data_IF_236817347486
#
_entry.id   IF_236817347486
#
_cell.length_a   1.000
_cell.length_b   1.000
_cell.length_c   1.000
_cell.angle_alpha   90.00
_cell.angle_beta   90.00
_cell.angle_gamma   90.00
#
_symmetry.space_group_name_H-M   'P 1'
#
loop_
_entity.id
_entity.type
_entity.pdbx_description
1 polymer ?
#
# COMPACT_ATOMS: atom_id res chain seq x y z
N UNK A 1 4.49 17.96 -6.69
CA UNK A 1 3.85 16.68 -6.07
C UNK A 1 5.00 15.61 -6.83
N UNK A 2 5.66 15.19 -6.08
CA UNK A 2 6.12 13.82 -6.47
C UNK A 2 5.75 12.33 -6.32
N UNK A 3 5.80 12.04 -7.82
CA UNK A 3 5.20 10.40 -7.75
C UNK A 3 6.62 9.41 -7.23
N UNK A 4 6.26 8.27 -7.38
CA UNK A 4 6.89 7.31 -6.88
C UNK A 4 8.05 6.87 -7.18
N UNK A 5 8.79 7.25 -6.49
CA UNK A 5 10.51 6.69 -6.95
C UNK A 5 11.36 6.28 -5.74
N UNK A 6 12.65 6.06 -6.20
CA UNK A 6 14.05 5.62 -5.54
C UNK A 6 13.52 5.69 -4.21
N UNK A 7 13.64 6.98 -3.68
CA UNK A 7 13.62 7.61 -2.43
C UNK A 7 12.19 7.18 -1.91
N UNK A 8 11.02 7.51 -1.82
CA UNK A 8 9.93 6.11 -1.65
C UNK A 8 9.78 4.81 -1.24
N UNK A 9 10.92 4.05 -1.91
CA UNK A 9 10.85 2.56 -1.93
C UNK A 9 12.18 2.55 -1.05
N UNK A 10 13.39 3.30 -0.86
CA UNK A 10 14.26 3.24 0.35
C UNK A 10 13.52 3.23 1.58
N UNK A 11 12.65 4.86 1.86
CA UNK A 11 11.43 5.34 2.81
C UNK A 11 10.87 3.79 3.30
N UNK A 12 10.40 3.11 2.38
CA UNK A 12 9.34 1.66 3.00
C UNK A 12 10.33 0.68 3.32
N UNK A 13 11.51 0.32 2.84
CA UNK A 13 12.28 -0.57 3.46
C UNK A 13 12.75 -0.12 4.68
N UNK A 14 13.38 0.90 4.96
CA UNK A 14 13.72 2.02 6.42
C UNK A 14 12.43 1.54 6.73
N UNK A 15 11.19 2.41 6.95
CA UNK A 15 10.33 2.26 7.86
C UNK A 15 9.28 0.81 8.10
N UNK A 16 9.96 0.22 6.96
CA UNK A 16 9.34 -1.59 7.59
C UNK A 16 10.16 -2.53 8.37
N UNK A 17 11.69 -2.18 8.03
CA UNK A 17 12.38 -2.58 9.18
C UNK A 17 12.27 -2.17 10.73
N UNK A 18 12.35 -0.65 10.68
CA UNK A 18 12.37 -0.14 11.93
C UNK A 18 11.05 -0.72 12.82
N UNK A 19 9.84 -1.08 12.16
CA UNK A 19 8.54 -0.98 12.71
C UNK A 19 7.65 -2.55 12.73
N UNK A 20 7.88 -3.37 11.72
CA UNK A 20 7.15 -4.17 11.73
C UNK A 20 7.03 -5.39 10.58
N UNK A 21 8.87 -5.34 9.84
CA UNK A 21 9.10 -6.54 9.46
C UNK A 21 10.53 -7.03 9.48
N UNK A 22 10.64 -8.14 9.19
CA UNK A 22 12.24 -8.22 9.67
C UNK A 22 12.95 -8.56 7.93
N UNK A 23 14.10 -8.53 7.70
CA UNK A 23 15.27 -8.93 6.65
C UNK A 23 14.68 -9.74 5.63
N UNK A 24 14.00 -10.83 6.27
CA UNK A 24 13.94 -12.13 5.64
C UNK A 24 12.39 -11.68 5.11
N UNK A 25 11.64 -11.10 5.17
CA UNK A 25 9.98 -10.70 4.94
C UNK A 25 10.44 -9.79 3.47
N UNK A 26 11.59 -8.77 3.49
CA UNK A 26 11.79 -7.46 2.96
C UNK A 26 12.93 -7.73 1.91
N UNK A 27 13.63 -8.75 1.95
CA UNK A 27 14.65 -8.65 1.12
C UNK A 27 15.12 -10.40 1.07
N UNK A 28 15.89 -10.64 -0.53
CA UNK A 28 15.98 -12.06 -0.83
C UNK A 28 17.21 -12.34 -0.09
N UNK A 29 17.54 -13.52 0.96
CA UNK A 29 18.74 -13.70 1.69
C UNK A 29 19.35 -15.01 -0.27
N UNK A 30 20.77 -13.71 0.06
CA UNK A 30 21.39 -14.77 -1.12
C UNK A 30 22.61 -14.91 -0.43
N UNK A 31 23.66 -15.88 -1.57
CA UNK A 31 25.17 -15.43 -0.95
C UNK A 31 26.06 -13.95 -1.27
N UNK A 32 26.38 -13.97 -0.37
CA UNK A 32 26.57 -12.27 0.13
C UNK A 32 26.04 -11.43 0.49
N UNK A 33 24.59 -11.64 1.26
CA UNK A 33 23.70 -11.10 1.82
C UNK A 33 22.09 -10.72 1.93
N UNK A 34 21.87 -9.59 2.50
CA UNK A 34 20.12 -9.34 1.90
C UNK A 34 20.20 -8.18 0.70
N UNK A 35 19.24 -8.63 -0.07
CA UNK A 35 19.35 -7.41 -1.52
C UNK A 35 17.77 -7.14 -1.48
N UNK A 36 17.65 -5.97 -2.24
CA UNK A 36 16.34 -5.81 -2.36
C UNK A 36 15.54 -6.44 -3.89
N UNK A 37 16.69 -6.67 -4.49
CA UNK A 37 16.56 -7.52 -6.20
C UNK A 37 17.42 -8.85 -6.60
N UNK A 38 17.14 -9.38 -6.35
CA UNK A 38 17.90 -10.64 -7.35
C UNK A 38 19.00 -10.14 -8.47
N UNK A 39 20.18 -9.56 -7.99
CA UNK A 39 21.40 -9.09 -8.91
C UNK A 39 20.97 -10.37 -10.47
N UNK A 40 21.42 -9.52 -11.50
CA UNK A 40 21.57 -10.19 -12.90
C UNK A 40 22.61 -11.29 -12.48
N UNK A 41 22.32 -11.74 -13.14
CA UNK A 41 23.26 -13.60 -13.62
C UNK A 41 23.58 -13.98 -12.21
N UNK A 42 22.44 -14.13 -10.77
CA UNK A 42 22.56 -14.86 -10.36
C UNK A 42 21.26 -15.95 -9.66
N UNK A 43 21.38 -17.08 -9.74
CA UNK A 43 20.20 -17.58 -9.50
C UNK A 43 19.39 -17.57 -8.04
N UNK A 44 17.86 -17.34 -7.97
CA UNK A 44 17.67 -16.27 -7.17
C UNK A 44 17.19 -18.01 -5.97
N UNK A 45 18.01 -19.08 -6.15
CA UNK A 45 18.07 -20.50 -5.17
C UNK A 45 16.62 -21.05 -4.95
N UNK A 46 15.73 -20.53 -6.18
CA UNK A 46 14.48 -20.60 -5.92
C UNK A 46 13.73 -19.96 -4.88
N UNK A 47 13.79 -19.03 -4.27
CA UNK A 47 13.69 -18.40 -3.59
C UNK A 47 12.02 -17.17 -3.87
N UNK A 48 11.37 -17.19 -3.27
CA UNK A 48 10.16 -16.05 -3.40
C UNK A 48 9.75 -15.51 -2.62
N UNK A 49 10.23 -14.19 -2.39
CA UNK A 49 9.67 -13.00 -1.44
C UNK A 49 8.31 -12.61 -1.29
N UNK A 50 7.33 -13.36 -1.26
CA UNK A 50 5.50 -13.42 -0.96
C UNK A 50 5.38 -12.23 -0.15
N UNK A 51 5.69 -12.24 1.16
CA UNK A 51 5.64 -11.54 2.27
C UNK A 51 5.96 -10.21 1.88
N UNK A 52 6.85 -9.33 0.84
CA UNK A 52 7.20 -8.82 0.84
C UNK A 52 5.78 -8.31 -0.24
N UNK A 53 5.09 -8.42 -1.00
CA UNK A 53 3.67 -8.34 -1.78
C UNK A 53 2.93 -7.49 -1.09
N UNK A 54 2.38 -8.29 -0.11
CA UNK A 54 1.67 -7.66 0.99
C UNK A 54 1.92 -6.20 2.12
N UNK A 55 2.98 -6.23 2.27
CA UNK A 55 3.75 -5.40 3.09
C UNK A 55 3.81 -3.86 1.72
N UNK A 56 4.35 -4.38 1.03
CA UNK A 56 4.59 -3.35 -0.12
C UNK A 56 3.50 -2.29 -0.21
N UNK A 57 2.14 -3.50 -0.82
CA UNK A 57 0.47 -3.06 -0.89
C UNK A 57 0.22 -2.14 -0.28
N UNK A 58 0.11 -2.84 1.44
CA UNK A 58 -0.45 -1.96 2.32
C UNK A 58 0.27 -0.45 2.23
N UNK A 59 1.62 -0.29 2.17
CA UNK A 59 2.57 0.49 2.27
C UNK A 59 2.13 1.65 1.00
N UNK A 60 1.96 0.77 0.03
CA UNK A 60 1.55 1.92 -1.34
C UNK A 60 0.10 2.83 -1.27
N UNK A 61 -0.96 1.36 -0.43
CA UNK A 61 -2.11 2.01 -0.31
C UNK A 61 -2.30 3.87 0.43
N UNK A 62 -1.38 3.72 1.93
CA UNK A 62 -1.20 5.01 2.50
C UNK A 62 -0.37 6.00 1.92
N UNK A 63 0.65 5.77 1.00
CA UNK A 63 1.16 6.43 0.24
C UNK A 63 -0.01 7.30 -0.94
N UNK A 64 -0.42 6.31 -1.31
CA UNK A 64 -1.70 6.99 -2.55
C UNK A 64 -2.52 8.27 -1.45
N UNK A 65 -3.13 7.88 -0.50
CA UNK A 65 -3.95 8.82 0.41
C UNK A 65 -3.32 10.00 0.05
N UNK A 66 -2.01 10.11 0.55
CA UNK A 66 -1.22 11.35 1.03
C UNK A 66 -0.98 12.19 -0.34
N UNK A 67 -0.96 11.22 -1.53
CA UNK A 67 -1.60 12.28 -2.97
C UNK A 67 -2.14 12.71 -2.90
N UNK A 68 -3.92 11.87 -2.89
CA UNK A 68 -5.29 12.24 -3.27
C UNK A 68 -6.09 12.78 -2.06
N UNK A 69 -5.52 13.59 -1.01
CA UNK A 69 -5.94 13.79 0.16
C UNK A 69 -5.73 15.63 -0.18
N UNK A 70 -5.00 16.00 -0.90
CA UNK A 70 -5.19 17.67 -1.11
C UNK A 70 -6.39 17.52 -2.22
N UNK A 71 -6.06 16.39 -3.25
CA UNK A 71 -7.31 16.55 -3.73
C UNK A 71 -8.65 15.99 -3.38
N UNK A 72 -9.13 15.35 -2.93
CA UNK A 72 -10.28 15.27 -1.68
C UNK A 72 -10.88 16.13 -1.06
N UNK A 73 -10.01 17.17 -0.51
CA UNK A 73 -9.98 18.23 0.46
C UNK A 73 -10.46 19.24 -0.52
N UNK A 74 -10.05 20.01 -1.86
CA UNK A 74 -10.82 20.65 -2.81
C UNK A 74 -11.89 20.33 -3.67
N UNK A 75 -12.48 19.19 -3.43
CA UNK A 75 -13.80 18.66 -3.42
C UNK A 75 -14.84 18.88 -2.50
N UNK A 76 -14.18 18.67 -1.02
CA UNK A 76 -14.92 19.07 0.21
C UNK A 76 -15.04 17.60 0.85
N UNK A 77 -14.49 16.61 0.45
CA UNK A 77 -14.60 15.36 0.96
C UNK A 77 -13.14 14.81 1.40
N UNK A 78 -12.82 13.67 1.63
CA UNK A 78 -11.97 12.65 2.35
C UNK A 78 -11.49 11.91 1.92
N UNK A 79 -9.96 11.79 1.69
CA UNK A 79 -9.61 10.60 1.07
C UNK A 79 -9.37 9.15 2.58
N UNK A 80 -9.94 8.28 2.38
CA UNK A 80 -9.89 7.07 3.51
C UNK A 80 -9.29 5.66 2.75
N UNK A 81 -8.33 5.23 4.05
CA UNK A 81 -7.83 4.15 3.31
C UNK A 81 -9.19 2.76 4.03
N UNK A 82 -9.05 1.72 2.92
CA UNK A 82 -9.80 1.04 3.97
C UNK A 82 -10.98 0.56 4.39
N UNK A 83 -11.58 1.08 3.55
CA UNK A 83 -13.26 1.13 3.59
C UNK A 83 -14.48 0.36 3.65
N UNK A 84 -14.77 0.53 4.30
CA UNK A 84 -15.45 -0.99 4.46
C UNK A 84 -17.11 -0.05 4.26
N UNK A 85 -18.15 -0.80 3.75
CA UNK A 85 -19.35 -0.65 3.21
C UNK A 85 -19.88 -2.16 2.91
N UNK A 86 -20.81 -3.08 3.67
CA UNK A 86 -21.66 -3.76 3.80
C UNK A 86 -22.61 -3.31 2.19
N UNK A 87 -23.14 -2.59 2.20
CA UNK A 87 -24.66 -1.98 1.27
C UNK A 87 -24.10 -2.27 0.09
N UNK A 88 -22.67 -2.09 -0.73
CA UNK A 88 -22.32 -2.17 -1.80
C UNK A 88 -21.28 -3.27 -1.56
N UNK A 89 -20.98 -4.15 -1.14
CA UNK A 89 -20.57 -5.25 -0.80
C UNK A 89 -18.83 -5.17 -0.28
N UNK A 90 -18.25 -3.74 0.05
CA UNK A 90 -16.96 -3.98 0.63
C UNK A 90 -16.93 -4.09 2.01
N UNK A 91 -17.26 -5.18 2.36
CA UNK A 91 -16.61 -6.28 3.74
C UNK A 91 -15.45 -5.91 4.35
N UNK A 92 -15.47 -5.88 5.68
CA UNK A 92 -13.73 -6.04 6.30
C UNK A 92 -13.03 -6.98 5.67
N UNK A 93 -13.48 -8.50 4.78
CA UNK A 93 -12.56 -9.19 4.44
C UNK A 93 -12.18 -8.13 3.14
N UNK A 94 -12.62 -7.60 2.20
CA UNK A 94 -12.91 -7.16 0.97
C UNK A 94 -13.37 -5.66 0.98
N UNK A 95 -12.60 -4.69 1.95
CA UNK A 95 -12.21 -3.17 1.98
C UNK A 95 -12.05 -2.85 0.52
N UNK A 96 -12.32 -1.43 0.53
CA UNK A 96 -11.18 -0.73 -0.67
C UNK A 96 -9.92 -0.06 -0.22
N UNK A 97 -9.11 -0.43 -0.80
CA UNK A 97 -7.90 0.34 -0.38
C UNK A 97 -7.76 1.52 -0.15
N UNK A 98 -8.55 2.51 -0.84
CA UNK A 98 -9.00 4.33 -0.92
C UNK A 98 -10.37 4.46 -1.47
N UNK A 99 -10.94 5.06 -0.53
CA UNK A 99 -12.34 5.83 -1.40
C UNK A 99 -11.71 7.82 -0.84
N UNK A 100 -12.94 8.07 -2.08
CA UNK A 100 -13.01 9.41 -1.20
C UNK A 100 -14.85 9.81 -0.63
N UNK A 101 -15.08 9.79 0.37
CA UNK A 101 -15.55 10.26 1.16
C UNK A 101 -16.13 11.28 1.74
N UNK A 102 -17.74 12.47 1.71
CA UNK A 102 -18.19 12.60 2.60
C UNK A 102 -18.24 12.84 4.73
N UNK A 103 -17.48 11.96 4.66
CA UNK A 103 -17.15 11.66 6.39
C UNK A 103 -15.86 11.31 6.69
N UNK A 104 -15.19 11.42 7.64
CA UNK A 104 -13.80 10.84 7.63
C UNK A 104 -13.74 9.64 8.34
N UNK A 105 -14.38 8.25 8.24
CA UNK A 105 -14.45 7.26 8.39
C UNK A 105 -14.25 5.99 7.74
N UNK A 106 -13.44 4.37 8.44
CA UNK A 106 -13.33 3.78 7.60
C UNK A 106 -14.64 2.80 7.15
N UNK A 107 -16.30 2.89 8.35
CA UNK A 107 -17.05 2.41 8.29
C UNK A 107 -18.17 3.11 7.50
N UNK A 108 -18.58 3.35 6.52
CA UNK A 108 -19.23 4.07 5.46
C UNK A 108 -20.76 3.52 4.85
N UNK A 109 -21.59 4.45 4.98
CA UNK A 109 -23.05 4.01 4.14
C UNK A 109 -22.63 4.47 2.48
N UNK A 110 -22.80 3.08 1.95
CA UNK A 110 -23.25 3.84 0.36
C UNK A 110 -23.20 5.34 -0.08
N UNK A 111 -23.95 5.93 0.59
CA UNK A 111 -24.54 7.64 0.23
C UNK A 111 -23.06 8.43 0.33
N UNK A 112 -22.60 7.95 1.59
CA UNK A 112 -21.34 8.62 1.23
C UNK A 112 -19.63 8.41 0.48
N UNK A 113 -19.86 7.30 0.09
CA UNK A 113 -18.91 6.96 -0.92
C UNK A 113 -19.10 7.83 -2.18
N UNK A 114 -17.79 8.59 -3.08
CA UNK A 114 -18.56 9.18 -3.88
C UNK A 114 -17.17 8.74 -4.96
N UNK A 115 -16.43 8.09 -4.85
CA UNK A 115 -15.29 7.64 -5.44
C UNK A 115 -14.57 6.37 -4.57
N UNK A 116 -14.03 5.10 -5.50
CA UNK A 116 -13.49 3.96 -4.60
C UNK A 116 -12.46 3.74 -6.00
N UNK A 117 -10.97 3.62 -4.92
CA UNK A 117 -9.73 3.48 -5.91
C UNK A 117 -9.31 2.34 -5.33
N UNK A 118 -8.99 1.27 -6.51
CA UNK A 118 -8.57 0.19 -6.13
C UNK A 118 -6.54 0.74 -6.81
N UNK A 119 -5.83 0.19 -5.61
CA UNK A 119 -4.19 0.52 -5.76
C UNK A 119 -3.95 -1.20 -5.96
N UNK A 120 -2.73 -0.90 -6.94
CA UNK A 120 -1.81 -1.95 -7.20
C UNK A 120 -0.41 -1.87 -7.48
N UNK A 121 0.38 -1.93 -7.15
CA UNK A 121 2.07 -2.21 -7.41
C UNK A 121 2.07 -3.49 -8.66
N UNK A 122 2.23 -2.69 -10.15
CA UNK A 122 1.94 -3.97 -11.14
C UNK A 122 3.47 -4.80 -11.22
#
# INVERSE_FOLDING_TARGET
MTLWNNDTEIQFFTEALKNFASPEQLFYNLKGGYFAYVPKGSDAEGQTLQSRNSLIGQYTEKWCKTIFEPIAAELGLFAVNSVVCEEIGLSKQSSADLAFCTTNNAFQKSENIKLIFEIKMS
#
